data_IF_768919065296
#
_entry.id   IF_768919065296
#
_cell.length_a   1.000
_cell.length_b   1.000
_cell.length_c   1.000
_cell.angle_alpha   90.00
_cell.angle_beta   90.00
_cell.angle_gamma   90.00
#
_symmetry.space_group_name_H-M   'P 1'
#
loop_
_entity.id
_entity.type
_entity.pdbx_description
1 polymer ?
#
# COMPACT_ATOMS: atom_id res chain seq x y z
N UNK A 1 12.39 14.38 -1.59
CA UNK A 1 10.63 14.04 -1.70
C UNK A 1 10.01 13.68 -0.46
N UNK A 2 9.20 14.25 -0.70
CA UNK A 2 8.41 14.01 0.80
C UNK A 2 7.13 12.67 0.04
N UNK A 3 7.51 11.99 0.94
CA UNK A 3 7.19 10.57 1.04
C UNK A 3 5.85 10.35 2.20
N UNK A 4 4.76 9.88 1.43
CA UNK A 4 3.65 9.71 1.95
C UNK A 4 3.13 7.93 2.30
N UNK A 5 2.81 7.60 3.00
CA UNK A 5 2.24 6.11 3.39
C UNK A 5 1.13 6.32 3.59
N UNK A 6 -0.09 5.87 2.61
CA UNK A 6 -1.22 6.10 2.45
C UNK A 6 -2.19 4.90 2.72
N UNK A 7 -2.34 4.97 4.06
CA UNK A 7 -3.27 3.48 4.31
C UNK A 7 -4.61 3.73 4.49
N UNK A 8 -5.41 2.58 5.05
CA UNK A 8 -6.88 3.07 5.26
C UNK A 8 -7.98 1.25 4.83
N UNK A 9 -8.52 1.21 5.19
CA UNK A 9 -9.38 -0.31 5.71
C UNK A 9 -9.90 -0.20 4.00
N UNK A 10 -10.42 -1.65 3.87
CA UNK A 10 -10.97 -2.26 2.61
C UNK A 10 -12.36 -1.17 2.44
N UNK A 11 -12.29 -0.75 1.19
CA UNK A 11 -13.70 0.21 0.77
C UNK A 11 -13.72 1.71 1.32
N UNK A 12 -12.80 2.39 1.84
CA UNK A 12 -12.44 3.47 2.66
C UNK A 12 -12.42 4.31 2.16
N UNK A 13 -12.14 4.04 0.56
CA UNK A 13 -12.09 5.17 -0.45
C UNK A 13 -9.95 5.67 -0.77
N UNK A 14 -9.24 4.62 0.06
CA UNK A 14 -7.45 5.05 -0.22
C UNK A 14 -7.70 5.22 -1.80
N UNK A 15 -7.71 4.52 -2.72
CA UNK A 15 -7.16 4.70 -4.02
C UNK A 15 -8.33 5.91 -4.93
N UNK A 16 -9.03 6.31 -4.12
CA UNK A 16 -9.91 7.38 -4.99
C UNK A 16 -8.75 8.97 -4.43
N UNK A 17 -8.47 8.80 -3.31
CA UNK A 17 -7.33 9.84 -2.67
C UNK A 17 -5.85 9.30 -3.31
N UNK A 18 -5.59 8.22 -3.58
CA UNK A 18 -4.08 7.70 -4.37
C UNK A 18 -4.65 8.90 -5.71
N UNK A 19 -5.46 8.37 -6.45
CA UNK A 19 -6.02 8.71 -8.09
C UNK A 19 -5.74 10.75 -7.86
N UNK A 20 -6.12 11.04 -6.64
CA UNK A 20 -6.44 12.44 -6.40
C UNK A 20 -4.90 13.64 -6.32
N UNK A 21 -4.48 12.47 -5.76
CA UNK A 21 -3.22 12.88 -5.02
C UNK A 21 -1.87 12.78 -6.46
N UNK A 22 -2.19 11.90 -7.45
CA UNK A 22 -1.66 11.63 -8.57
C UNK A 22 -1.95 12.49 -9.11
N UNK A 23 -3.14 13.07 -10.01
CA UNK A 23 -3.52 14.63 -10.58
C UNK A 23 -2.88 15.54 -10.43
N UNK A 24 -2.26 15.54 -9.26
CA UNK A 24 -2.06 16.57 -8.50
C UNK A 24 0.09 16.64 -8.47
N UNK A 25 -0.21 15.68 -9.15
CA UNK A 25 1.46 15.21 -9.35
C UNK A 25 2.31 14.75 -8.56
N UNK A 26 1.66 14.01 -7.43
CA UNK A 26 2.13 13.13 -6.96
C UNK A 26 2.84 11.71 -7.61
N UNK A 27 3.88 11.31 -6.81
CA UNK A 27 4.31 9.95 -7.99
C UNK A 27 4.02 8.67 -6.97
N UNK A 28 3.14 8.20 -7.27
CA UNK A 28 2.31 6.98 -7.05
C UNK A 28 2.61 5.50 -7.08
N UNK A 29 2.98 5.54 -5.96
CA UNK A 29 3.79 3.53 -5.81
C UNK A 29 2.68 2.92 -5.13
N UNK A 30 2.32 1.73 -5.51
CA UNK A 30 1.88 0.47 -4.84
C UNK A 30 2.64 -0.66 -4.42
N UNK A 31 1.77 -0.81 -3.20
CA UNK A 31 3.04 -1.47 -2.79
C UNK A 31 2.51 -3.22 -2.91
N UNK A 32 1.15 -3.46 -3.64
CA UNK A 32 0.86 -4.77 -4.51
C UNK A 32 1.54 -4.86 -5.65
N UNK A 33 1.87 -3.88 -6.25
CA UNK A 33 2.13 -3.97 -7.71
C UNK A 33 3.65 -4.29 -7.17
N UNK A 34 4.76 -3.90 -6.18
CA UNK A 34 6.03 -4.00 -5.80
C UNK A 34 6.31 -5.79 -5.36
N UNK A 35 5.42 -6.40 -4.33
CA UNK A 35 5.07 -7.51 -4.14
C UNK A 35 4.62 -9.02 -5.42
N UNK A 36 4.32 -7.87 -6.29
CA UNK A 36 4.06 -8.81 -7.61
C UNK A 36 5.73 -8.74 -8.57
N UNK A 37 6.02 -7.89 -8.43
CA UNK A 37 7.27 -7.63 -9.05
C UNK A 37 8.72 -8.28 -8.33
N UNK A 38 8.96 -8.23 -6.84
CA UNK A 38 9.55 -9.05 -6.59
C UNK A 38 9.56 -10.54 -6.70
N UNK A 39 8.45 -11.27 -7.35
CA UNK A 39 8.30 -12.49 -7.38
C UNK A 39 7.71 -13.05 -9.21
N UNK A 40 8.84 -12.17 -9.64
CA UNK A 40 8.67 -12.24 -11.31
C UNK A 40 9.75 -13.07 -11.56
N UNK A 41 9.75 -13.86 -12.74
CA UNK A 41 10.96 -14.70 -13.34
C UNK A 41 12.31 -14.35 -13.12
N UNK A 42 12.92 -15.02 -12.05
CA UNK A 42 14.35 -14.32 -12.49
C UNK A 42 14.52 -13.64 -11.27
N UNK A 43 13.75 -13.61 -10.37
CA UNK A 43 13.99 -12.97 -9.14
C UNK A 43 14.85 -13.62 -7.89
N UNK A 44 15.64 -13.42 -7.27
CA UNK A 44 16.74 -13.72 -5.92
C UNK A 44 15.38 -14.45 -4.86
N UNK A 45 13.83 -13.42 -4.88
CA UNK A 45 12.91 -13.35 -4.59
C UNK A 45 11.93 -15.39 -4.30
N UNK A 46 12.33 -15.45 -5.69
CA UNK A 46 11.67 -16.80 -6.25
C UNK A 46 12.46 -18.08 -5.92
N UNK A 47 13.82 -17.78 -5.98
CA UNK A 47 14.29 -18.93 -5.31
C UNK A 47 14.08 -19.39 -3.92
N UNK A 48 14.04 -18.33 -3.14
CA UNK A 48 13.79 -18.28 -1.57
C UNK A 48 12.77 -18.97 -1.28
N UNK A 49 11.97 -18.21 -1.81
CA UNK A 49 10.33 -18.84 -1.89
C UNK A 49 10.28 -20.11 -2.54
N UNK A 50 10.74 -21.08 -3.66
CA UNK A 50 10.70 -21.96 -3.69
C UNK A 50 11.29 -22.96 -3.04
N UNK A 51 12.71 -22.20 -2.51
CA UNK A 51 13.15 -23.58 -1.30
C UNK A 51 12.50 -23.35 -0.02
N UNK A 52 11.81 -22.36 0.27
CA UNK A 52 10.84 -22.46 1.54
C UNK A 52 9.63 -22.99 1.32
N UNK A 53 8.86 -23.18 -0.06
CA UNK A 53 7.69 -23.76 -0.50
C UNK A 53 7.42 -24.70 -1.05
N UNK A 54 8.35 -24.76 -2.29
CA UNK A 54 8.45 -26.44 -2.74
C UNK A 54 9.12 -25.47 -4.16
N UNK A 55 10.17 -26.45 -4.40
CA UNK A 55 10.38 -26.33 -5.94
C UNK A 55 9.60 -26.20 -7.23
N UNK A 56 9.06 -27.48 -6.73
CA UNK A 56 8.11 -27.55 -7.93
C UNK A 56 6.61 -26.32 -7.99
N UNK A 57 7.09 -24.80 -7.39
CA UNK A 57 5.97 -23.78 -7.74
C UNK A 57 6.37 -23.00 -8.66
N UNK A 58 7.52 -23.01 -9.53
CA UNK A 58 8.31 -22.54 -9.99
C UNK A 58 8.36 -23.66 -11.58
N UNK A 59 7.88 -22.80 -12.86
CA UNK A 59 7.83 -23.85 -14.31
C UNK A 59 9.78 -23.61 -14.49
N UNK A 60 9.89 -24.79 -14.87
CA UNK A 60 11.22 -25.13 -15.06
C UNK A 60 12.11 -24.11 -16.52
N UNK A 61 11.23 -24.23 -17.59
CA UNK A 61 11.14 -24.02 -18.62
C UNK A 61 11.01 -22.33 -18.64
N UNK A 62 9.98 -21.66 -17.87
CA UNK A 62 9.87 -19.70 -18.05
C UNK A 62 10.36 -19.67 -17.14
N UNK A 63 10.68 -19.85 -15.49
CA UNK A 63 10.78 -19.40 -14.22
C UNK A 63 9.36 -19.18 -13.85
N UNK A 64 8.72 -19.44 -14.42
CA UNK A 64 7.65 -18.84 -13.51
C UNK A 64 7.04 -19.32 -12.35
N UNK A 65 6.71 -17.97 -11.82
CA UNK A 65 5.86 -18.51 -10.06
C UNK A 65 4.08 -19.03 -10.17
N UNK A 66 3.92 -20.17 -9.80
CA UNK A 66 2.98 -20.83 -9.35
C UNK A 66 2.02 -19.97 -8.45
N UNK A 67 1.70 -18.70 -8.78
CA UNK A 67 1.46 -17.93 -7.30
C UNK A 67 -0.02 -18.19 -6.90
N UNK A 68 -1.02 -19.11 -7.34
CA UNK A 68 -2.39 -19.64 -7.31
C UNK A 68 -1.61 -21.11 -6.02
N UNK A 69 -0.55 -21.42 -6.69
CA UNK A 69 -0.25 -22.57 -5.49
C UNK A 69 0.78 -22.11 -4.26
N UNK A 70 1.53 -21.08 -4.57
CA UNK A 70 2.33 -20.51 -4.12
C UNK A 70 1.00 -20.10 -2.13
N UNK A 71 0.11 -19.34 -2.88
CA UNK A 71 -1.08 -19.03 -1.90
C UNK A 71 -2.14 -19.64 -1.31
N UNK A 72 -2.08 -20.87 -1.81
CA UNK A 72 -2.38 -21.96 -0.56
C UNK A 72 -1.93 -22.63 -0.07
N UNK A 73 0.01 -22.66 0.07
CA UNK A 73 0.20 -22.96 0.96
C UNK A 73 0.83 -21.65 1.53
N UNK A 74 0.84 -20.86 1.77
CA UNK A 74 1.45 -19.58 2.07
C UNK A 74 0.49 -19.05 2.84
N UNK A 75 -0.65 -19.40 2.67
CA UNK A 75 -2.02 -18.81 3.76
C UNK A 75 -2.65 -20.08 4.73
N UNK A 76 -2.52 -21.14 4.44
CA UNK A 76 -2.71 -22.23 4.53
C UNK A 76 -2.98 -21.62 6.69
N UNK A 77 -1.65 -21.31 6.96
CA UNK A 77 -1.83 -21.21 8.44
C UNK A 77 -1.13 -19.49 8.33
N UNK A 78 -0.61 -19.19 9.60
CA UNK A 78 -0.61 -18.09 10.19
C UNK A 78 1.34 -17.95 10.14
N UNK A 79 1.84 -19.37 10.64
CA UNK A 79 2.98 -19.05 10.44
C UNK A 79 4.09 -19.04 8.82
N UNK A 80 3.07 -20.02 7.95
CA UNK A 80 3.16 -20.32 6.55
C UNK A 80 3.00 -18.49 6.01
N UNK A 81 2.31 -17.73 6.77
CA UNK A 81 2.09 -16.41 5.84
C UNK A 81 3.51 -15.65 6.77
N UNK A 82 3.51 -15.63 7.35
CA UNK A 82 4.52 -14.72 8.32
C UNK A 82 6.20 -15.37 7.94
N UNK A 83 6.35 -16.75 7.13
CA UNK A 83 7.25 -17.30 6.73
C UNK A 83 7.76 -16.16 4.87
N UNK A 84 6.46 -16.67 4.50
CA UNK A 84 6.22 -16.19 3.40
C UNK A 84 6.62 -13.93 3.14
N UNK A 85 5.78 -13.63 4.55
CA UNK A 85 6.74 -12.52 4.74
C UNK A 85 7.87 -12.13 4.90
N UNK A 86 8.19 -12.85 5.84
CA UNK A 86 9.89 -12.76 5.92
C UNK A 86 11.03 -12.97 4.40
N UNK A 87 10.38 -13.25 3.77
CA UNK A 87 11.32 -13.62 2.17
C UNK A 87 10.79 -12.62 1.99
N UNK A 88 9.74 -11.62 1.69
CA UNK A 88 9.06 -11.02 0.40
C UNK A 88 9.77 -9.47 0.98
N UNK A 89 9.64 -9.38 2.56
CA UNK A 89 9.12 -8.12 3.24
C UNK A 89 11.05 -7.19 2.47
N UNK A 90 12.11 -8.02 3.03
CA UNK A 90 13.62 -7.38 2.44
C UNK A 90 13.44 -7.14 0.92
N UNK A 91 12.82 -7.51 0.24
CA UNK A 91 13.08 -7.49 -1.32
C UNK A 91 12.49 -6.32 -1.82
N UNK A 92 10.84 -6.41 -0.96
CA UNK A 92 10.21 -4.93 -1.14
C UNK A 92 10.31 -4.24 -0.60
N UNK A 93 11.14 -3.54 -0.09
CA UNK A 93 12.37 -2.48 0.99
C UNK A 93 13.06 -2.15 0.14
N UNK A 94 13.91 -2.77 -0.33
CA UNK A 94 15.35 -2.97 -1.27
C UNK A 94 14.52 -1.93 -2.93
N UNK A 95 13.28 -2.56 -3.24
CA UNK A 95 12.80 -1.65 -4.36
C UNK A 95 12.15 -0.95 -3.90
N UNK A 96 11.36 -0.48 -3.18
CA UNK A 96 10.67 0.99 -2.66
C UNK A 96 12.09 1.72 -2.29
N UNK A 97 13.32 1.34 -1.39
CA UNK A 97 13.73 2.52 -1.35
C UNK A 97 14.82 2.76 -2.49
N UNK A 98 15.07 2.23 -3.61
CA UNK A 98 15.69 2.32 -4.85
C UNK A 98 14.60 3.49 -5.23
N UNK A 99 13.20 3.01 -5.85
CA UNK A 99 12.29 4.12 -6.49
C UNK A 99 11.92 5.29 -4.93
N UNK A 100 12.24 5.04 -3.88
CA UNK A 100 12.15 6.64 -3.36
C UNK A 100 13.12 7.06 -3.78
N UNK A 101 14.96 6.34 -3.92
CA UNK A 101 15.33 7.85 -4.40
C UNK A 101 15.56 8.07 -6.22
N UNK A 102 14.33 7.77 -6.89
CA UNK A 102 14.23 7.77 -8.20
C UNK A 102 13.49 7.14 -8.97
N UNK A 103 14.65 5.71 -8.98
CA UNK A 103 14.41 5.15 -9.92
C UNK A 103 12.92 4.53 -10.44
N UNK A 104 12.89 4.73 -11.64
CA UNK A 104 11.41 4.34 -12.50
C UNK A 104 10.67 5.56 -12.66
N UNK A 105 11.10 6.59 -11.61
CA UNK A 105 10.15 7.95 -11.66
C UNK A 105 10.12 8.58 -13.01
N UNK A 106 9.02 8.85 -13.79
CA UNK A 106 8.79 9.18 -15.00
C UNK A 106 8.50 10.97 -14.86
N UNK A 107 8.69 11.42 -13.65
CA UNK A 107 8.82 13.15 -13.48
C UNK A 107 9.60 13.43 -13.36
N UNK A 108 10.28 14.71 -13.80
CA UNK A 108 11.05 15.48 -13.41
C UNK A 108 10.79 16.00 -11.89
N UNK A 109 11.55 15.67 -11.14
CA UNK A 109 11.82 16.06 -9.56
C UNK A 109 10.12 15.85 -9.07
N UNK A 110 9.46 15.05 -8.98
CA UNK A 110 8.01 14.42 -7.90
C UNK A 110 8.54 15.28 -6.57
N UNK A 111 7.54 16.23 -6.24
CA UNK A 111 8.10 16.44 -4.81
C UNK A 111 7.03 15.77 -3.46
N UNK A 112 6.06 15.25 -3.94
CA UNK A 112 5.49 14.08 -3.01
C UNK A 112 5.26 12.80 -4.14
N UNK A 113 6.02 11.88 -2.58
CA UNK A 113 5.75 9.86 -3.31
C UNK A 113 4.10 9.95 -2.12
N UNK A 114 3.54 8.82 -2.80
CA UNK A 114 2.12 8.53 -2.55
C UNK A 114 2.42 7.24 -2.05
N UNK A 115 2.89 6.35 -1.16
CA UNK A 115 2.97 5.12 -1.56
C UNK A 115 2.44 4.29 -0.90
N UNK A 116 0.87 3.73 -1.57
CA UNK A 116 -0.43 2.92 -0.99
C UNK A 116 -0.31 1.52 -0.79
N UNK A 117 -0.07 1.46 0.89
CA UNK A 117 -0.13 0.76 1.62
C UNK A 117 -1.64 -0.12 2.11
N UNK A 118 -1.47 -1.13 1.56
CA UNK A 118 -2.77 -2.43 1.71
C UNK A 118 -2.91 -2.29 3.11
N UNK A 119 -1.63 -3.08 3.82
CA UNK A 119 -1.61 -3.87 5.34
C UNK A 119 -0.30 -2.78 6.04
N UNK A 120 -1.05 -1.93 6.66
CA UNK A 120 -0.05 -0.97 7.87
C UNK A 120 0.87 -1.80 8.64
N UNK A 121 0.19 -3.07 9.22
CA UNK A 121 0.09 -3.55 10.34
C UNK A 121 1.84 -4.25 9.62
N UNK A 122 1.82 -4.71 8.74
CA UNK A 122 2.57 -5.24 8.16
C UNK A 122 3.99 -4.53 7.40
N UNK A 123 3.90 -3.04 7.48
CA UNK A 123 5.14 -2.40 6.87
C UNK A 123 5.42 -1.66 8.48
N UNK A 124 5.04 -1.92 9.22
CA UNK A 124 5.63 -1.41 10.48
C UNK A 124 7.75 -1.17 10.37
N UNK A 125 8.66 -2.17 10.04
CA UNK A 125 9.91 -2.15 9.82
C UNK A 125 10.09 -1.24 8.22
N UNK A 126 9.17 -0.66 7.95
CA UNK A 126 9.14 0.36 7.08
C UNK A 126 8.79 2.01 6.91
N UNK A 127 7.99 2.17 8.07
CA UNK A 127 7.15 3.37 8.62
C UNK A 127 8.37 4.34 8.54
N UNK A 128 9.54 3.99 9.01
CA UNK A 128 10.91 4.99 8.85
C UNK A 128 11.45 5.24 7.47
N UNK A 129 10.57 4.67 6.45
CA UNK A 129 10.67 5.59 5.07
C UNK A 129 9.84 6.88 4.46
N UNK A 130 8.30 6.39 5.17
CA UNK A 130 7.48 7.72 5.36
C UNK A 130 7.58 9.30 6.24
N UNK A 131 7.71 10.26 5.88
CA UNK A 131 7.45 11.23 6.57
C UNK A 131 6.07 11.48 6.96
N UNK A 132 5.14 10.86 6.28
CA UNK A 132 3.53 11.22 7.11
C UNK A 132 2.77 9.73 6.65
N UNK A 133 2.18 9.19 7.98
CA UNK A 133 1.53 8.36 7.59
C UNK A 133 -0.69 8.76 7.77
N UNK A 134 -0.56 8.47 5.94
CA UNK A 134 -1.90 9.39 6.14
C UNK A 134 -3.30 8.59 5.94
N UNK A 135 -3.91 8.13 6.85
CA UNK A 135 -4.83 7.35 6.71
C UNK A 135 -6.07 8.09 6.23
N UNK A 136 -6.63 6.65 5.40
CA UNK A 136 -8.73 7.47 4.78
C UNK A 136 -9.40 6.92 6.41
N UNK A 137 -9.65 7.26 6.76
CA UNK A 137 -10.81 6.69 7.89
C UNK A 137 -12.21 6.57 7.60
N UNK A 138 -12.90 5.83 7.91
CA UNK A 138 -14.49 5.32 7.31
C UNK A 138 -14.85 4.72 8.02
N UNK A 139 -16.60 4.46 8.47
CA UNK A 139 -16.70 3.57 9.53
C UNK A 139 -17.17 2.36 9.10
N UNK A 140 -16.92 1.19 9.41
CA UNK A 140 -17.45 -0.08 8.84
C UNK A 140 -18.71 -0.16 7.90
N UNK A 141 -19.60 0.31 8.52
CA UNK A 141 -20.76 0.11 7.89
C UNK A 141 -21.14 0.81 6.88
N UNK A 142 -19.96 2.32 6.74
CA UNK A 142 -20.64 2.95 5.22
C UNK A 142 -19.16 2.09 4.29
N UNK A 143 -18.08 1.48 4.62
CA UNK A 143 -17.30 0.68 3.72
C UNK A 143 -17.98 -0.48 3.10
N UNK A 144 -18.60 -0.90 4.19
CA UNK A 144 -19.78 -2.42 3.82
C UNK A 144 -20.60 -1.83 2.90
N UNK A 145 -21.18 -0.80 3.12
CA UNK A 145 -22.89 -0.40 1.46
C UNK A 145 -21.60 0.00 0.36
N UNK A 146 -20.62 0.84 0.80
CA UNK A 146 -19.87 1.16 -0.54
C UNK A 146 -19.21 -0.40 -1.30
N UNK A 147 -19.02 -1.25 -0.72
CA UNK A 147 -18.72 -2.41 -1.18
C UNK A 147 -19.41 -3.12 -1.70
N UNK A 148 -20.92 -3.18 -0.85
CA UNK A 148 -21.99 -4.20 -1.74
C UNK A 148 -22.42 -3.19 -3.14
N UNK A 149 -22.19 -1.62 -3.25
CA UNK A 149 -22.69 -1.13 -4.72
C UNK A 149 -21.31 -1.15 -5.47
N UNK A 150 -20.23 -1.83 -5.19
CA UNK A 150 -19.56 -2.35 -6.11
C UNK A 150 -19.28 -3.76 -6.56
N UNK A 151 -20.42 -4.58 -5.81
CA UNK A 151 -21.05 -5.79 -6.75
C UNK A 151 -20.12 -6.76 -5.72
N UNK A 152 -19.79 -6.78 -4.82
CA UNK A 152 -19.14 -7.33 -3.48
C UNK A 152 -19.83 -7.87 -2.32
N UNK A 153 -19.68 -9.54 -2.12
CA UNK A 153 -20.81 -9.88 -1.23
C UNK A 153 -20.60 -9.38 0.44
N UNK A 154 -21.62 -9.47 0.74
CA UNK A 154 -20.94 -9.02 2.46
C UNK A 154 -20.26 -9.87 3.38
N UNK A 155 -20.56 -11.05 2.90
CA UNK A 155 -19.39 -12.17 3.90
C UNK A 155 -17.89 -12.20 3.32
N UNK A 156 -17.54 -11.48 1.61
CA UNK A 156 -16.01 -11.63 1.18
C UNK A 156 -15.77 -10.10 1.68
N UNK A 157 -16.57 -9.43 1.88
CA UNK A 157 -16.37 -8.08 2.52
C UNK A 157 -15.88 -7.73 4.00
N UNK A 158 -16.76 -8.46 4.92
CA UNK A 158 -16.40 -9.00 6.15
C UNK A 158 -15.44 -9.77 6.39
N UNK A 159 -15.11 -10.47 5.40
CA UNK A 159 -13.66 -11.74 5.80
C UNK A 159 -12.73 -11.23 5.44
N UNK A 160 -12.41 -9.77 4.40
CA UNK A 160 -11.27 -9.43 4.08
C UNK A 160 -11.40 -8.23 4.87
N UNK A 161 -11.64 -7.37 5.13
CA UNK A 161 -12.33 -6.41 6.92
C UNK A 161 -11.28 -7.15 8.09
N UNK A 162 -11.60 -8.67 8.19
CA UNK A 162 -11.08 -8.74 9.50
C UNK A 162 -9.60 -9.28 9.34
N UNK A 163 -8.92 -9.31 7.92
CA UNK A 163 -7.84 -9.98 7.96
C UNK A 163 -6.40 -8.56 7.93
N UNK A 164 -7.36 -7.13 7.84
CA UNK A 164 -6.78 -6.11 8.00
C UNK A 164 -6.49 -5.59 9.16
N UNK A 165 -5.77 -4.90 9.34
CA UNK A 165 -5.29 -4.04 10.80
C UNK A 165 -7.20 -3.06 11.39
N UNK A 166 -7.32 -3.23 12.41
CA UNK A 166 -8.18 -2.39 13.33
C UNK A 166 -8.46 -1.15 12.90
N UNK A 167 -9.36 -0.47 12.23
CA UNK A 167 -9.71 0.97 12.85
C UNK A 167 -8.55 1.80 13.40
N UNK A 168 -8.82 1.76 15.01
CA UNK A 168 -7.77 1.67 15.66
C UNK A 168 -6.26 2.21 15.91
N UNK A 169 -5.86 0.66 15.31
CA UNK A 169 -4.67 0.41 14.98
C UNK A 169 -4.40 1.48 13.66
N UNK A 170 -5.10 1.74 12.87
CA UNK A 170 -4.70 2.81 11.89
C UNK A 170 -4.64 4.31 12.40
N UNK A 171 -5.73 4.80 12.92
CA UNK A 171 -5.60 5.92 13.77
C UNK A 171 -4.33 6.23 14.72
N UNK A 172 -3.96 5.14 15.01
CA UNK A 172 -2.75 4.86 16.25
C UNK A 172 -1.44 5.46 16.00
N UNK A 173 -1.46 4.81 14.43
CA UNK A 173 -0.38 4.62 13.66
C UNK A 173 -0.49 6.24 12.76
N UNK A 174 -1.04 6.78 12.45
CA UNK A 174 -1.23 7.72 11.42
C UNK A 174 -1.39 9.39 11.87
N UNK A 175 -0.22 9.92 10.91
CA UNK A 175 0.06 11.08 11.58
C UNK A 175 -0.69 12.17 10.90
N UNK A 176 -1.91 11.33 10.40
CA UNK A 176 -3.13 12.61 9.57
C UNK A 176 -4.02 11.44 9.46
N UNK A 177 -4.81 11.99 9.74
CA UNK A 177 -6.63 11.15 9.30
C UNK A 177 -7.59 12.28 8.52
N UNK A 178 -7.83 11.49 6.77
CA UNK A 178 -8.93 11.94 6.33
C UNK A 178 -9.78 11.22 6.43
N UNK A 179 -10.79 12.37 7.11
CA UNK A 179 -12.22 11.50 7.56
C UNK A 179 -13.00 11.48 5.91
N UNK A 180 -13.67 10.13 5.21
CA UNK A 180 -14.58 9.91 4.26
C UNK A 180 -15.66 8.90 4.86
N UNK A 181 -16.20 9.40 5.35
CA UNK A 181 -17.87 9.18 6.47
C UNK A 181 -18.63 9.97 5.33
N UNK A 182 -17.95 10.64 4.84
CA UNK A 182 -19.80 11.60 3.97
C UNK A 182 -19.28 11.59 2.36
N UNK A 183 -19.74 12.10 1.84
CA UNK A 183 -19.35 12.33 0.17
C UNK A 183 -18.64 12.02 -0.84
N UNK A 184 -18.34 12.50 -1.94
CA UNK A 184 -17.38 12.18 -2.52
C UNK A 184 -16.80 13.69 -2.57
N UNK A 185 -17.52 14.72 -2.69
CA UNK A 185 -17.12 15.86 -2.48
C UNK A 185 -16.43 16.31 -1.23
N UNK A 186 -16.88 15.74 -0.19
CA UNK A 186 -15.98 16.10 0.97
C UNK A 186 -14.89 15.81 0.69
N UNK A 187 -14.63 14.41 0.72
CA UNK A 187 -13.28 14.03 0.75
C UNK A 187 -12.19 14.53 -0.77
N UNK A 188 -13.08 14.94 -1.81
CA UNK A 188 -11.82 15.75 -2.43
C UNK A 188 -11.81 17.10 -2.09
N UNK A 189 -12.55 18.16 -0.99
CA UNK A 189 -12.42 19.06 -0.16
C UNK A 189 -11.32 18.88 0.76
N UNK A 190 -11.21 17.46 1.30
CA UNK A 190 -10.01 17.38 2.24
C UNK A 190 -8.49 16.89 1.89
N UNK A 191 -9.07 16.33 0.69
CA UNK A 191 -7.42 16.08 -0.35
C UNK A 191 -6.71 17.54 -0.54
N UNK A 192 -7.79 18.31 -1.37
CA UNK A 192 -7.54 19.50 -1.48
C UNK A 192 -6.78 20.43 -0.48
N UNK A 193 -7.07 20.43 0.66
CA UNK A 193 -6.64 21.13 2.26
C UNK A 193 -5.42 20.41 2.74
N UNK A 194 -5.54 18.96 2.54
CA UNK A 194 -4.33 18.68 3.05
C UNK A 194 -2.89 19.02 1.48
N UNK A 195 -3.51 18.67 0.48
CA UNK A 195 -2.59 19.08 -0.40
C UNK A 195 -2.14 20.70 -0.59
N UNK A 196 -3.26 21.70 -0.37
CA UNK A 196 -2.64 22.88 -0.26
C UNK A 196 -1.58 23.42 1.08
N UNK A 197 -1.80 22.56 2.45
CA UNK A 197 -1.06 22.81 3.22
C UNK A 197 0.46 22.33 3.10
N UNK A 198 0.77 20.81 3.14
CA UNK A 198 2.13 20.25 2.59
C UNK A 198 2.82 21.32 1.44
N UNK A 199 2.03 21.72 0.37
CA UNK A 199 2.63 22.81 -0.83
C UNK A 199 3.10 23.92 -0.11
N UNK A 200 2.54 24.47 1.04
CA UNK A 200 2.66 25.76 1.79
C UNK A 200 3.65 25.70 2.45
N UNK A 201 4.04 24.50 3.54
CA UNK A 201 4.78 24.24 3.80
C UNK A 201 5.92 24.19 3.22
N UNK A 202 6.29 23.51 2.24
CA UNK A 202 7.55 23.40 1.06
C UNK A 202 8.07 24.76 0.79
N UNK A 203 6.98 25.38 0.55
CA UNK A 203 7.44 27.15 -0.01
C UNK A 203 8.45 27.47 1.08
N UNK A 204 8.11 27.81 2.74
CA UNK A 204 8.67 27.82 3.48
C UNK A 204 10.06 27.32 3.09
N UNK A 205 10.34 25.92 3.94
CA UNK A 205 11.47 24.93 3.66
C UNK A 205 12.45 25.95 2.12
N UNK A 206 11.93 25.88 1.53
CA UNK A 206 12.41 26.60 0.33
C UNK A 206 13.38 28.01 0.26
N UNK A 207 12.73 28.63 0.92
CA UNK A 207 12.81 30.17 1.02
C UNK A 207 13.76 30.14 2.02
N UNK A 208 13.95 29.04 3.33
CA UNK A 208 15.21 29.33 4.53
C UNK A 208 16.41 28.97 4.54
N UNK A 209 16.59 28.16 2.86
CA UNK A 209 18.09 27.22 2.73
C UNK A 209 18.50 27.74 1.40
#
# INVERSE_FOLDING_TARGET
>A
MYTVFLAGGIASGKSSVARALERRGAWRIDLDQLSRAVLEPGSECVDEVAAAFGDDLVDTCTGALDRGALARRAFADAESTARLEAIELPYIRRMLVRMLEGEGCCQTNPCVCVVEVPLLDRMEPMLNLADEVLVVDCPLEVRRVRAQGRGMDVADFDRRAALQPSDEYLREHATTILDNSGGPSDLAARVDEWWASREAARWKEARNG
#
